data_IF_028685649955
#
_entry.id   IF_028685649955
#
_cell.length_a   1.000
_cell.length_b   1.000
_cell.length_c   1.000
_cell.angle_alpha   90.00
_cell.angle_beta   90.00
_cell.angle_gamma   90.00
#
_symmetry.space_group_name_H-M   'P 1'
#
loop_
_entity.id
_entity.type
_entity.pdbx_description
1 polymer ?
#
# COMPACT_ATOMS: atom_id res chain seq x y z
N UNK A 1 45.61 -38.47 -69.20
CA UNK A 1 45.61 -39.24 -68.64
C UNK A 1 44.63 -40.14 -68.18
N UNK A 2 44.99 -41.36 -67.70
CA UNK A 2 44.30 -42.61 -68.20
C UNK A 2 42.51 -42.87 -68.02
N UNK A 3 41.91 -43.47 -68.47
CA UNK A 3 40.45 -43.62 -68.53
C UNK A 3 40.16 -45.26 -68.00
N UNK A 4 39.89 -44.46 -66.72
CA UNK A 4 39.15 -45.67 -65.45
C UNK A 4 37.87 -45.45 -65.31
N UNK A 5 37.09 -46.14 -65.82
CA UNK A 5 35.72 -45.78 -65.50
C UNK A 5 35.38 -45.78 -64.77
N UNK A 6 35.30 -45.10 -63.79
CA UNK A 6 34.85 -44.19 -62.51
C UNK A 6 34.31 -42.35 -62.83
N UNK A 7 33.65 -42.88 -62.27
CA UNK A 7 32.44 -41.07 -61.94
C UNK A 7 32.89 -40.66 -60.74
N UNK A 8 33.66 -39.88 -60.45
CA UNK A 8 34.45 -39.53 -59.13
C UNK A 8 33.13 -38.43 -58.81
N UNK A 9 32.35 -37.93 -57.67
CA UNK A 9 32.12 -36.47 -57.36
C UNK A 9 32.61 -35.74 -57.11
N UNK A 10 32.84 -35.00 -57.50
CA UNK A 10 33.76 -33.71 -57.21
C UNK A 10 33.41 -32.11 -56.62
N UNK A 11 33.86 -31.73 -56.25
CA UNK A 11 33.71 -29.89 -55.41
C UNK A 11 33.21 -29.44 -56.85
N UNK A 12 32.57 -28.46 -57.23
CA UNK A 12 32.43 -27.73 -58.39
C UNK A 12 33.82 -27.11 -58.41
N UNK A 13 34.24 -27.23 -59.57
CA UNK A 13 34.95 -25.85 -60.18
C UNK A 13 35.53 -24.69 -58.95
N UNK A 14 36.13 -24.38 -58.34
CA UNK A 14 36.12 -22.90 -57.55
C UNK A 14 35.70 -23.04 -55.90
N UNK A 15 35.36 -24.46 -55.71
CA UNK A 15 34.82 -25.07 -54.19
C UNK A 15 33.53 -24.24 -54.09
N UNK A 16 33.03 -24.78 -52.71
CA UNK A 16 31.82 -24.04 -52.27
C UNK A 16 32.00 -22.96 -51.69
N UNK A 17 30.74 -22.32 -51.25
CA UNK A 17 31.01 -21.06 -50.33
C UNK A 17 31.49 -21.19 -48.92
N UNK A 18 32.36 -20.40 -48.46
CA UNK A 18 32.43 -20.28 -47.44
C UNK A 18 31.47 -20.23 -46.47
N UNK A 19 31.47 -21.63 -45.29
CA UNK A 19 30.73 -21.62 -44.31
C UNK A 19 31.10 -20.26 -43.24
N UNK A 20 29.71 -19.94 -42.75
CA UNK A 20 30.23 -18.78 -41.34
C UNK A 20 30.18 -20.10 -40.19
N UNK A 21 31.59 -20.88 -39.64
CA UNK A 21 31.53 -21.82 -38.90
C UNK A 21 31.70 -20.97 -37.28
N UNK A 22 31.56 -19.47 -37.04
CA UNK A 22 31.85 -18.77 -35.69
C UNK A 22 30.44 -18.52 -35.14
N UNK A 23 30.07 -17.90 -34.08
CA UNK A 23 29.34 -17.76 -33.46
C UNK A 23 28.88 -16.19 -33.78
N UNK A 24 27.40 -16.32 -34.17
CA UNK A 24 26.85 -14.91 -34.54
C UNK A 24 25.56 -14.49 -33.64
N UNK A 25 26.56 -13.22 -32.53
CA UNK A 25 25.46 -13.09 -32.08
C UNK A 25 24.31 -11.57 -32.63
N UNK A 26 23.34 -12.10 -32.18
CA UNK A 26 22.77 -10.85 -32.41
C UNK A 26 22.89 -9.40 -31.76
N UNK A 27 22.62 -8.37 -32.90
CA UNK A 27 22.94 -6.99 -31.88
C UNK A 27 21.29 -7.13 -31.35
N UNK A 28 22.20 -6.25 -29.87
CA UNK A 28 21.08 -5.67 -28.85
C UNK A 28 20.96 -4.42 -28.62
N UNK A 29 19.24 -4.04 -28.94
CA UNK A 29 18.90 -2.93 -28.97
C UNK A 29 18.68 -2.21 -27.71
N UNK A 30 18.75 -3.22 -26.27
CA UNK A 30 18.81 -2.65 -24.79
C UNK A 30 20.28 -2.61 -24.58
N UNK A 31 21.09 -1.65 -25.15
CA UNK A 31 22.27 -1.56 -24.78
C UNK A 31 22.54 -0.84 -23.40
N UNK A 32 23.14 -0.49 -22.29
CA UNK A 32 23.12 0.00 -21.08
C UNK A 32 22.93 1.66 -21.40
N UNK A 33 23.11 1.81 -22.19
CA UNK A 33 23.13 3.50 -21.80
C UNK A 33 21.60 4.02 -22.55
N UNK A 34 20.75 3.12 -23.57
CA UNK A 34 19.58 3.66 -23.71
C UNK A 34 18.52 2.99 -22.64
N UNK A 35 18.83 1.99 -21.94
CA UNK A 35 18.14 1.27 -20.68
C UNK A 35 18.27 2.44 -19.63
N UNK A 36 19.46 2.96 -18.92
CA UNK A 36 19.46 4.18 -18.20
C UNK A 36 18.76 5.55 -18.73
N UNK A 37 18.85 5.98 -20.34
CA UNK A 37 18.19 6.67 -20.87
C UNK A 37 16.30 6.61 -20.82
N UNK A 38 16.39 5.63 -21.19
CA UNK A 38 14.72 5.16 -21.00
C UNK A 38 14.27 5.15 -19.47
N UNK A 39 14.90 4.96 -18.61
CA UNK A 39 14.37 4.83 -16.57
C UNK A 39 14.43 6.72 -16.47
N UNK A 40 15.96 7.04 -16.71
CA UNK A 40 15.76 8.85 -16.78
C UNK A 40 14.63 9.16 -17.27
N UNK A 41 14.22 9.26 -18.58
CA UNK A 41 13.15 9.69 -19.05
C UNK A 41 11.84 9.51 -18.58
N UNK A 42 11.53 8.21 -18.29
CA UNK A 42 9.80 7.42 -17.65
C UNK A 42 9.95 8.05 -15.80
N UNK A 43 11.42 8.70 -15.48
CA UNK A 43 11.38 9.06 -14.17
C UNK A 43 11.27 10.62 -14.31
N UNK A 44 11.62 10.86 -15.23
CA UNK A 44 11.68 12.65 -15.09
C UNK A 44 9.81 13.19 -15.67
N UNK A 45 9.15 12.43 -16.21
CA UNK A 45 8.30 12.61 -16.48
C UNK A 45 7.09 12.11 -15.57
N UNK A 46 7.56 10.96 -15.07
CA UNK A 46 6.59 10.90 -13.66
C UNK A 46 6.71 11.70 -12.21
N UNK A 47 7.80 12.51 -12.11
CA UNK A 47 8.24 13.60 -11.47
C UNK A 47 7.74 14.95 -11.94
N UNK A 48 7.42 15.32 -12.95
CA UNK A 48 6.57 16.51 -13.92
C UNK A 48 4.97 15.89 -12.93
N UNK A 49 4.39 14.92 -14.09
CA UNK A 49 3.46 14.11 -13.34
C UNK A 49 2.48 14.47 -12.27
N UNK A 50 3.37 13.90 -10.92
CA UNK A 50 3.18 14.03 -9.44
C UNK A 50 3.47 15.32 -9.36
N UNK A 51 4.25 16.23 -9.49
CA UNK A 51 4.07 17.82 -9.15
C UNK A 51 3.24 18.06 -9.60
N UNK A 52 2.22 18.13 -10.77
CA UNK A 52 0.83 18.67 -11.30
C UNK A 52 -0.02 18.25 -10.90
N UNK A 53 -0.02 16.89 -10.22
CA UNK A 53 -1.23 16.29 -9.58
C UNK A 53 -0.83 16.40 -8.20
N UNK A 54 -0.04 17.38 -7.47
CA UNK A 54 -0.11 16.79 -6.16
C UNK A 54 -1.06 17.98 -5.68
N UNK A 55 -1.55 19.27 -6.13
CA UNK A 55 -2.52 20.48 -6.06
C UNK A 55 -3.69 20.04 -5.83
N UNK A 56 -4.38 18.62 -6.95
CA UNK A 56 -5.69 18.25 -6.63
C UNK A 56 -5.66 17.26 -5.56
N UNK A 57 -4.50 16.25 -5.44
CA UNK A 57 -4.17 15.65 -4.33
C UNK A 57 -4.52 16.16 -3.00
N UNK A 58 -4.45 17.28 -2.66
CA UNK A 58 -4.15 18.19 -1.47
C UNK A 58 -5.20 19.04 -1.22
N UNK A 59 -6.18 19.17 -2.04
CA UNK A 59 -7.73 19.75 -2.40
C UNK A 59 -7.97 18.53 -2.09
N UNK A 60 -8.56 17.24 -2.49
CA UNK A 60 -9.40 16.13 -2.28
C UNK A 60 -9.23 15.90 -0.81
N UNK A 61 -7.62 15.88 -0.11
CA UNK A 61 -7.52 15.30 1.48
C UNK A 61 -7.80 16.40 2.11
N UNK A 62 -7.86 17.76 1.58
CA UNK A 62 -8.59 18.64 2.46
C UNK A 62 -10.23 18.67 2.85
N UNK A 63 -10.99 18.55 1.39
CA UNK A 63 -12.16 17.74 1.41
C UNK A 63 -12.79 16.88 2.50
N UNK A 64 -12.31 15.88 2.51
CA UNK A 64 -11.92 14.60 3.17
C UNK A 64 -11.91 14.67 5.13
N UNK A 65 -10.86 15.96 5.09
CA UNK A 65 -10.70 15.78 6.46
C UNK A 65 -12.12 16.88 6.77
N UNK A 66 -12.12 17.86 6.04
CA UNK A 66 -13.12 19.05 6.45
C UNK A 66 -14.34 18.63 6.40
N UNK A 67 -14.91 16.98 6.30
CA UNK A 67 -16.43 15.94 6.06
C UNK A 67 -16.35 15.11 7.27
N UNK A 68 -14.97 14.86 7.75
CA UNK A 68 -14.51 14.02 8.75
C UNK A 68 -14.94 15.17 10.37
N UNK A 69 -14.14 16.77 10.06
CA UNK A 69 -14.60 17.46 11.22
C UNK A 69 -15.51 17.97 11.34
N UNK A 70 -16.86 17.60 10.42
CA UNK A 70 -18.15 18.05 10.81
C UNK A 70 -18.55 17.03 11.17
N UNK A 71 -18.21 15.79 10.92
CA UNK A 71 -19.10 14.76 11.52
C UNK A 71 -18.96 14.38 12.56
N UNK A 72 -17.22 14.64 13.04
CA UNK A 72 -16.85 14.71 14.50
C UNK A 72 -18.10 14.74 15.66
N UNK A 73 -18.82 15.93 15.78
CA UNK A 73 -18.78 16.30 17.49
C UNK A 73 -20.58 15.37 17.00
N UNK A 74 -21.45 14.69 16.10
CA UNK A 74 -22.23 13.61 15.92
C UNK A 74 -22.09 12.68 16.33
N UNK A 75 -20.38 11.88 16.24
CA UNK A 75 -19.65 10.58 16.12
C UNK A 75 -19.68 10.72 17.83
N UNK A 76 -18.90 11.86 18.32
CA UNK A 76 -18.27 11.98 19.38
C UNK A 76 -19.85 12.14 20.55
N UNK A 77 -20.48 12.92 20.50
CA UNK A 77 -21.76 12.36 21.00
C UNK A 77 -22.74 11.24 21.40
N UNK A 78 -22.88 10.74 19.94
CA UNK A 78 -23.43 8.94 19.68
C UNK A 78 -22.40 8.13 20.53
N UNK A 79 -20.99 8.16 20.63
CA UNK A 79 -20.00 7.76 21.56
C UNK A 79 -20.24 7.97 23.05
N UNK A 80 -20.35 9.68 23.25
CA UNK A 80 -21.01 9.17 24.75
C UNK A 80 -21.88 8.99 25.42
N UNK A 81 -23.21 9.07 24.52
CA UNK A 81 -24.32 7.94 25.56
C UNK A 81 -24.23 6.61 25.63
N UNK A 82 -23.56 6.21 24.64
CA UNK A 82 -23.02 5.00 24.72
C UNK A 82 -22.16 4.71 25.79
N UNK A 83 -21.28 5.34 26.37
CA UNK A 83 -20.21 5.54 26.91
C UNK A 83 -21.14 5.48 28.42
N UNK A 84 -21.69 6.35 28.20
CA UNK A 84 -22.84 6.56 29.78
C UNK A 84 -23.81 5.49 29.63
N UNK A 85 -24.34 5.00 29.07
CA UNK A 85 -25.37 3.67 29.38
C UNK A 85 -24.63 2.54 29.60
N UNK A 86 -23.28 2.52 29.04
CA UNK A 86 -22.28 1.54 29.78
C UNK A 86 -22.13 1.83 31.14
N UNK A 87 -21.45 3.00 31.70
CA UNK A 87 -21.48 3.20 33.00
C UNK A 87 -22.21 2.55 33.69
N UNK A 88 -23.99 3.40 33.21
CA UNK A 88 -25.07 3.11 34.21
C UNK A 88 -25.33 1.67 34.78
N UNK A 89 -24.81 0.83 33.51
CA UNK A 89 -25.30 -0.82 33.44
C UNK A 89 -24.17 -1.41 34.37
N UNK A 90 -22.59 -0.74 34.53
CA UNK A 90 -21.39 -1.40 35.21
C UNK A 90 -22.28 -0.74 36.66
N UNK A 91 -22.41 0.60 37.18
CA UNK A 91 -23.16 1.05 38.21
C UNK A 91 -24.25 0.13 38.74
N UNK A 92 -25.05 -0.10 38.35
CA UNK A 92 -26.07 -1.65 38.66
C UNK A 92 -25.63 -2.49 38.58
N UNK A 93 -24.88 -3.26 38.23
CA UNK A 93 -24.25 -4.28 38.45
C UNK A 93 -23.19 -4.46 39.24
N UNK A 94 -22.58 -3.40 39.99
CA UNK A 94 -21.57 -3.35 40.70
C UNK A 94 -22.53 -3.25 42.36
N UNK A 95 -23.44 -2.55 42.36
CA UNK A 95 -24.48 -2.15 43.65
C UNK A 95 -25.12 -4.01 43.85
N UNK A 96 -25.41 -4.72 42.57
CA UNK A 96 -25.85 -5.95 42.82
C UNK A 96 -25.19 -7.01 43.12
N UNK A 97 -23.58 -7.00 43.07
CA UNK A 97 -22.39 -7.66 43.27
C UNK A 97 -21.72 -7.52 45.07
N UNK A 98 -21.55 -5.99 44.64
CA UNK A 98 -21.15 -5.19 46.17
C UNK A 98 -21.75 -5.39 47.16
N UNK A 99 -23.36 -5.58 47.11
CA UNK A 99 -24.09 -6.13 48.53
C UNK A 99 -23.47 -6.49 49.65
N UNK A 100 -23.05 -6.98 49.97
CA UNK A 100 -22.33 -8.34 51.17
C UNK A 100 -20.88 -7.83 51.55
N UNK A 101 -20.71 -6.74 51.07
CA UNK A 101 -19.19 -6.54 51.23
C UNK A 101 -19.05 -5.38 52.29
N UNK A 102 -18.49 -4.88 53.67
CA UNK A 102 -18.84 -4.34 54.11
C UNK A 102 -17.85 -3.22 54.13
N UNK A 103 -18.11 -1.48 54.15
CA UNK A 103 -17.69 -0.84 53.37
C UNK A 103 -17.25 -0.06 52.37
N UNK A 104 -17.64 -1.60 51.28
CA UNK A 104 -18.11 -0.90 50.01
C UNK A 104 -18.59 0.38 49.58
N UNK A 105 -18.23 1.47 49.03
CA UNK A 105 -19.20 2.74 48.01
C UNK A 105 -19.34 1.95 46.73
N UNK A 106 -20.89 1.74 46.10
CA UNK A 106 -20.65 1.78 44.71
C UNK A 106 -20.01 3.51 44.34
N UNK A 107 -19.73 3.51 42.78
CA UNK A 107 -18.96 4.14 41.94
C UNK A 107 -18.00 4.72 42.46
N UNK A 108 -17.23 4.43 43.42
CA UNK A 108 -15.68 4.66 43.92
C UNK A 108 -14.54 4.59 42.85
N UNK A 109 -14.08 5.76 42.37
CA UNK A 109 -12.29 5.35 41.74
C UNK A 109 -11.64 5.63 42.29
N UNK A 110 -10.70 4.94 41.93
CA UNK A 110 -9.11 4.80 42.58
C UNK A 110 -8.48 6.34 43.11
N UNK A 111 -9.20 7.00 41.76
CA UNK A 111 -7.91 8.38 41.89
C UNK A 111 -8.27 9.73 42.11
N UNK A 112 -9.97 9.59 42.72
CA UNK A 112 -10.87 10.82 43.29
C UNK A 112 -12.36 10.70 42.90
N UNK A 113 -13.26 11.66 42.77
CA UNK A 113 -14.38 11.60 43.16
C UNK A 113 -14.21 11.82 41.56
N UNK A 114 -15.51 11.55 40.60
CA UNK A 114 -16.24 11.81 39.34
C UNK A 114 -17.30 12.94 39.68
N UNK A 115 -17.35 13.91 39.35
CA UNK A 115 -18.68 14.91 39.49
C UNK A 115 -19.67 14.72 39.52
N UNK A 116 -20.03 13.35 38.75
CA UNK A 116 -21.24 13.12 38.59
C UNK A 116 -22.16 12.07 39.26
N UNK A 117 -21.82 12.90 40.78
CA UNK A 117 -22.66 12.69 42.16
C UNK A 117 -23.98 12.86 42.15
N UNK A 118 -24.05 14.16 41.71
CA UNK A 118 -25.03 14.59 41.68
C UNK A 118 -26.18 14.90 40.51
N UNK A 119 -26.01 14.43 39.36
CA UNK A 119 -26.87 14.46 37.99
C UNK A 119 -28.16 13.79 38.44
N UNK A 120 -29.15 14.23 39.39
CA UNK A 120 -30.37 13.62 39.14
C UNK A 120 -30.63 13.62 38.17
N UNK A 121 -31.16 12.81 37.21
CA UNK A 121 -32.06 13.05 36.10
C UNK A 121 -33.32 11.67 36.11
#
# INVERSE_FOLDING_TARGET
MAETGYRQEMPPPGGYRKFNYGRTFPKLVWRPGVVVAAVFGASVVGAFQAIAKKKARVTEKFEDVDITNAMQPFLTAERDRYWLKLLKKNRELEEEIMKDVPGWKVGRKLLGPFYLQDFHL
#
